data_IF_132323977279
#
_entry.id   IF_132323977279
#
_cell.length_a   1.000
_cell.length_b   1.000
_cell.length_c   1.000
_cell.angle_alpha   90.00
_cell.angle_beta   90.00
_cell.angle_gamma   90.00
#
_symmetry.space_group_name_H-M   'P 1'
#
loop_
_entity.id
_entity.type
_entity.pdbx_description
1 polymer ?
#
# COMPACT_ATOMS: atom_id res chain seq x y z
N UNK A 1 -19.34 3.89 -21.61
CA UNK A 1 -19.67 2.81 -22.34
C UNK A 1 -20.24 1.82 -21.59
N UNK A 2 -20.94 1.51 -22.10
CA UNK A 2 -22.01 0.06 -20.59
C UNK A 2 -20.77 -0.90 -20.90
N UNK A 3 -20.65 -1.40 -19.85
CA UNK A 3 -19.72 -2.86 -19.84
C UNK A 3 -20.88 -3.47 -19.30
N UNK A 4 -20.63 -5.26 -19.56
CA UNK A 4 -21.76 -6.39 -19.49
C UNK A 4 -21.93 -6.15 -18.09
N UNK A 5 -22.86 -6.66 -17.74
CA UNK A 5 -23.92 -6.42 -16.46
C UNK A 5 -23.34 -8.05 -15.93
N UNK A 6 -22.27 -8.98 -16.26
CA UNK A 6 -21.53 -9.84 -15.78
C UNK A 6 -20.58 -9.60 -15.09
N UNK A 7 -19.66 -8.15 -15.20
CA UNK A 7 -18.87 -7.71 -14.44
C UNK A 7 -19.27 -6.86 -13.06
N UNK A 8 -20.75 -6.69 -13.06
CA UNK A 8 -21.02 -5.86 -11.31
C UNK A 8 -21.47 -6.86 -10.32
N UNK A 9 -20.68 -7.89 -10.28
CA UNK A 9 -20.71 -9.16 -8.83
C UNK A 9 -20.05 -9.20 -8.15
N UNK A 10 -19.53 -8.88 -7.40
CA UNK A 10 -18.67 -9.58 -6.21
C UNK A 10 -17.30 -10.71 -6.94
N UNK A 11 -16.27 -10.17 -6.96
CA UNK A 11 -14.93 -11.52 -7.20
C UNK A 11 -15.89 -12.95 -6.04
N UNK A 12 -16.19 -13.86 -6.70
CA UNK A 12 -15.98 -15.15 -6.03
C UNK A 12 -14.64 -15.52 -5.43
N UNK A 13 -14.23 -16.36 -4.89
CA UNK A 13 -13.58 -17.44 -4.52
C UNK A 13 -12.59 -18.17 -5.28
N UNK A 14 -13.76 -18.85 -6.34
CA UNK A 14 -13.67 -19.61 -7.14
C UNK A 14 -12.84 -18.60 -8.48
N UNK A 15 -13.14 -18.04 -8.70
CA UNK A 15 -12.78 -16.71 -9.41
C UNK A 15 -11.52 -16.02 -9.32
N UNK A 16 -11.45 -15.86 -8.21
CA UNK A 16 -10.02 -15.24 -7.36
C UNK A 16 -9.16 -16.58 -7.78
N UNK A 17 -9.15 -16.99 -7.31
CA UNK A 17 -8.51 -18.66 -8.02
C UNK A 17 -7.87 -19.07 -9.01
N UNK A 18 -8.62 -18.37 -10.01
CA UNK A 18 -8.36 -18.52 -11.34
C UNK A 18 -7.38 -17.30 -11.80
N UNK A 19 -7.87 -16.43 -10.94
CA UNK A 19 -6.65 -15.38 -11.51
C UNK A 19 -5.55 -15.56 -10.84
N UNK A 20 -5.55 -15.47 -9.29
CA UNK A 20 -4.55 -15.98 -8.69
C UNK A 20 -3.48 -16.97 -9.24
N UNK A 21 -4.03 -18.24 -10.02
CA UNK A 21 -3.27 -19.31 -10.52
C UNK A 21 -2.65 -19.04 -12.03
N UNK A 22 -3.24 -17.89 -12.61
CA UNK A 22 -2.74 -17.40 -13.98
C UNK A 22 -1.73 -16.51 -13.62
N UNK A 23 -1.62 -15.93 -12.53
CA UNK A 23 -0.57 -14.66 -12.35
C UNK A 23 1.05 -15.46 -11.75
N UNK A 24 0.62 -16.77 -11.12
CA UNK A 24 1.62 -18.03 -10.90
C UNK A 24 2.34 -18.62 -11.76
N UNK A 25 1.68 -18.17 -13.13
CA UNK A 25 1.90 -19.33 -14.11
C UNK A 25 3.36 -19.09 -14.93
N UNK A 26 3.74 -20.02 -15.90
CA UNK A 26 4.29 -19.57 -16.92
C UNK A 26 4.00 -18.79 -18.38
N UNK A 27 2.18 -18.79 -18.04
CA UNK A 27 1.89 -17.29 -19.09
C UNK A 27 2.23 -16.15 -19.12
N UNK A 28 2.91 -15.61 -18.19
CA UNK A 28 3.47 -14.58 -17.34
C UNK A 28 4.95 -14.73 -17.14
N UNK A 29 5.73 -13.24 -16.74
CA UNK A 29 7.24 -12.95 -16.82
C UNK A 29 7.04 -13.17 -15.27
N UNK A 30 8.39 -13.46 -14.21
CA UNK A 30 9.08 -13.44 -13.23
C UNK A 30 8.78 -12.32 -12.92
N UNK A 31 8.92 -11.34 -13.05
CA UNK A 31 8.44 -10.01 -12.66
C UNK A 31 7.02 -9.46 -12.86
N UNK A 32 5.93 -10.40 -13.22
CA UNK A 32 4.65 -10.08 -13.22
C UNK A 32 4.10 -10.09 -11.90
N UNK A 33 3.24 -9.14 -11.76
CA UNK A 33 2.90 -8.98 -10.43
C UNK A 33 1.67 -10.44 -9.73
N UNK A 34 1.93 -11.25 -8.48
CA UNK A 34 0.97 -11.87 -7.97
C UNK A 34 -0.02 -11.06 -7.78
N UNK A 35 -1.07 -11.67 -6.76
CA UNK A 35 -2.42 -11.54 -6.10
C UNK A 35 -2.23 -10.56 -5.15
N UNK A 36 -1.22 -10.22 -4.42
CA UNK A 36 -0.94 -9.84 -3.48
C UNK A 36 -0.33 -8.64 -3.68
N UNK A 37 0.35 -8.34 -4.45
CA UNK A 37 1.30 -7.45 -4.88
C UNK A 37 0.07 -6.62 -5.61
N UNK A 38 -0.89 -6.84 -6.77
CA UNK A 38 -1.73 -7.09 -7.27
C UNK A 38 -2.78 -5.62 -6.20
N UNK A 39 -2.99 -6.12 -5.41
CA UNK A 39 -3.79 -5.96 -4.86
C UNK A 39 -3.67 -4.44 -3.91
N UNK A 40 -2.19 -4.44 -3.61
CA UNK A 40 -1.48 -3.34 -2.94
C UNK A 40 -1.44 -1.96 -4.21
N UNK A 41 -1.01 -2.56 -5.37
CA UNK A 41 -0.70 -1.98 -6.71
C UNK A 41 -2.55 -1.21 -6.89
N UNK A 42 -3.28 -1.78 -7.15
CA UNK A 42 -4.65 -1.34 -7.69
C UNK A 42 -5.02 -0.70 -5.98
N UNK A 43 -4.83 -0.64 -5.05
CA UNK A 43 -5.06 0.03 -3.78
C UNK A 43 -4.77 1.54 -3.76
N UNK A 44 -3.61 1.24 -3.95
CA UNK A 44 -2.69 2.82 -4.70
C UNK A 44 -3.23 3.59 -5.53
N UNK A 45 -3.50 2.86 -6.90
CA UNK A 45 -4.00 3.35 -8.10
C UNK A 45 -5.50 4.06 -7.67
N UNK A 46 -6.33 3.05 -6.94
CA UNK A 46 -7.83 3.69 -6.60
C UNK A 46 -7.64 5.36 -5.26
N UNK A 47 -6.70 4.83 -4.42
CA UNK A 47 -6.32 5.81 -3.70
C UNK A 47 -5.66 7.37 -3.92
N UNK A 48 -5.01 7.27 -4.95
CA UNK A 48 -3.87 8.24 -5.18
C UNK A 48 -4.50 9.78 -6.08
N UNK A 49 -4.32 10.64 -6.14
CA UNK A 49 -4.47 12.03 -6.47
C UNK A 49 -5.34 12.05 -8.00
N UNK A 50 -4.86 10.73 -8.51
CA UNK A 50 -5.28 10.95 -9.89
C UNK A 50 -5.93 9.87 -10.64
N UNK A 51 -7.05 10.36 -11.69
CA UNK A 51 -7.47 8.78 -12.23
C UNK A 51 -6.82 8.39 -13.05
N UNK A 52 -6.26 7.02 -13.23
CA UNK A 52 -5.80 6.41 -13.55
C UNK A 52 -6.74 5.21 -14.44
N UNK A 53 -6.33 5.25 -15.53
CA UNK A 53 -7.15 4.14 -16.16
C UNK A 53 -6.92 3.08 -16.33
N UNK A 54 -7.58 1.71 -16.70
CA UNK A 54 -7.41 0.31 -16.50
C UNK A 54 -6.40 0.40 -17.29
N UNK A 55 -6.54 0.69 -18.67
CA UNK A 55 -5.25 0.13 -20.02
C UNK A 55 -4.23 0.89 -19.42
N UNK A 56 -3.58 1.79 -18.66
CA UNK A 56 -2.73 2.20 -18.14
C UNK A 56 -1.71 1.51 -17.10
N UNK A 57 -2.57 0.58 -16.42
CA UNK A 57 -1.93 -0.72 -15.46
C UNK A 57 -1.94 -1.76 -15.77
N UNK A 58 -2.76 -2.20 -16.53
CA UNK A 58 -2.49 -3.48 -16.74
C UNK A 58 -1.16 -4.07 -17.50
N UNK A 59 -0.52 -3.04 -18.27
CA UNK A 59 1.37 -3.61 -18.45
C UNK A 59 1.92 -3.57 -17.80
N UNK A 60 2.11 -2.96 -16.07
CA UNK A 60 2.74 -3.06 -15.20
C UNK A 60 2.31 -4.39 -14.44
N UNK A 61 0.98 -4.53 -14.42
CA UNK A 61 0.56 -5.82 -13.85
C UNK A 61 1.42 -7.21 -14.15
N UNK A 62 1.42 -7.26 -15.57
CA UNK A 62 2.34 -8.78 -16.51
C UNK A 62 3.60 -8.36 -16.13
N UNK A 63 4.50 -7.06 -16.38
CA UNK A 63 5.91 -6.82 -16.13
C UNK A 63 6.18 -5.32 -15.63
N UNK A 64 6.14 -5.83 -13.82
CA UNK A 64 5.86 -4.79 -12.56
C UNK A 64 7.56 -4.03 -13.09
N UNK A 65 8.45 -4.29 -13.79
CA UNK A 65 9.81 -3.97 -13.54
C UNK A 65 9.46 -3.01 -15.13
N UNK A 66 9.32 -3.25 -15.85
CA UNK A 66 9.33 -2.67 -17.33
C UNK A 66 7.92 -1.87 -18.39
N UNK A 67 6.99 -2.55 -18.02
CA UNK A 67 5.58 -2.59 -18.81
C UNK A 67 6.18 -2.94 -19.83
N UNK A 68 6.72 -4.23 -20.28
CA UNK A 68 7.12 -4.41 -22.04
C UNK A 68 6.79 -5.64 -21.90
N UNK A 69 6.48 -6.81 -21.55
CA UNK A 69 6.14 -7.95 -21.42
C UNK A 69 4.80 -7.80 -21.34
N UNK A 70 4.26 -9.47 -21.42
CA UNK A 70 2.47 -9.14 -22.20
C UNK A 70 3.02 -10.54 -21.91
N UNK A 71 1.28 -10.91 -21.07
CA UNK A 71 1.08 -12.40 -20.61
C UNK A 71 0.69 -13.09 -22.18
N UNK A 72 1.26 -15.02 -22.23
CA UNK A 72 0.64 -15.52 -23.22
C UNK A 72 -0.46 -16.49 -22.64
N UNK A 73 -1.61 -15.28 -23.43
CA UNK A 73 -2.78 -16.10 -23.33
C UNK A 73 -3.35 -17.45 -24.71
N UNK A 74 -3.45 -18.04 -23.99
CA UNK A 74 -3.44 -19.42 -24.93
C UNK A 74 -4.86 -19.32 -26.49
N UNK A 75 -5.76 -18.32 -25.66
CA UNK A 75 -7.05 -17.71 -26.45
C UNK A 75 -7.64 -16.03 -26.12
N UNK A 76 -7.93 -15.47 -27.00
CA UNK A 76 -8.67 -14.77 -26.79
C UNK A 76 -9.91 -14.76 -25.38
N UNK A 77 -10.30 -15.69 -26.23
CA UNK A 77 -11.30 -15.82 -24.81
C UNK A 77 -10.72 -16.14 -23.11
N UNK A 78 -9.66 -16.41 -22.87
CA UNK A 78 -8.88 -16.68 -21.76
C UNK A 78 -8.22 -15.06 -21.51
N UNK A 79 -7.95 -14.38 -22.60
CA UNK A 79 -7.70 -13.08 -22.43
C UNK A 79 -8.59 -12.23 -21.88
N UNK A 80 -9.91 -12.05 -22.31
CA UNK A 80 -11.26 -11.51 -21.70
C UNK A 80 -11.77 -12.05 -20.54
N UNK A 81 -10.94 -13.00 -19.96
CA UNK A 81 -11.81 -13.66 -18.68
C UNK A 81 -10.72 -12.99 -17.78
N UNK A 82 -9.25 -13.39 -17.89
CA UNK A 82 -8.64 -12.99 -17.23
C UNK A 82 -8.19 -11.34 -17.05
N UNK A 83 -8.48 -10.74 -17.77
CA UNK A 83 -8.58 -9.03 -18.23
C UNK A 83 -10.02 -8.91 -17.19
N UNK A 84 -10.92 -9.35 -17.50
CA UNK A 84 -12.22 -9.12 -16.70
C UNK A 84 -12.17 -8.98 -14.93
N UNK A 85 -11.40 -10.77 -14.59
CA UNK A 85 -11.14 -10.70 -13.25
C UNK A 85 -10.57 -9.81 -12.50
N UNK A 86 -9.48 -9.00 -13.58
CA UNK A 86 -8.71 -7.88 -12.97
C UNK A 86 -9.38 -6.80 -12.32
N UNK A 87 -10.82 -6.71 -13.52
CA UNK A 87 -11.47 -5.23 -13.32
C UNK A 87 -12.38 -5.40 -12.02
N UNK A 88 -13.06 -6.79 -12.13
CA UNK A 88 -14.08 -7.13 -10.78
C UNK A 88 -13.12 -6.43 -9.47
N UNK A 89 -11.79 -7.06 -9.45
CA UNK A 89 -10.91 -7.19 -8.65
C UNK A 89 -10.69 -5.61 -8.14
N UNK A 90 -10.42 -4.88 -8.88
CA UNK A 90 -10.29 -2.92 -8.87
C UNK A 90 -11.61 -3.11 -8.10
N UNK A 91 -12.76 -3.43 -8.91
CA UNK A 91 -14.19 -2.70 -8.32
C UNK A 91 -14.28 -3.02 -7.34
N UNK A 92 -13.98 -4.12 -6.22
CA UNK A 92 -13.75 -4.91 -5.09
C UNK A 92 -13.35 -3.70 -4.04
N UNK A 93 -12.13 -3.88 -4.29
CA UNK A 93 -11.17 -2.77 -3.63
C UNK A 93 -11.60 -1.01 -3.39
N UNK A 94 -11.96 -0.93 -4.83
CA UNK A 94 -12.45 -0.12 -4.73
C UNK A 94 -14.16 0.75 -3.75
N UNK A 95 -15.20 -0.56 -4.06
CA UNK A 95 -15.81 -0.87 -3.38
C UNK A 95 -15.88 -1.08 -1.58
N UNK A 96 -14.60 -1.50 -1.24
CA UNK A 96 -14.45 -1.69 -0.22
C UNK A 96 -14.10 -0.22 0.38
N UNK A 97 -12.89 0.30 -0.40
CA UNK A 97 -12.60 1.65 0.37
C UNK A 97 -13.59 2.93 0.42
N UNK A 98 -14.69 2.72 -0.58
CA UNK A 98 -14.88 3.94 -0.66
C UNK A 98 -16.67 3.59 0.30
N UNK A 99 -16.87 2.45 0.09
CA UNK A 99 -18.44 1.77 1.29
C UNK A 99 -18.08 1.23 2.10
N UNK A 100 -17.46 0.17 2.46
CA UNK A 100 -17.25 -0.69 3.43
C UNK A 100 -16.25 -0.52 3.60
N UNK A 101 -15.18 0.92 4.13
CA UNK A 101 -13.80 0.69 4.31
C UNK A 101 -13.37 -0.16 5.96
N UNK A 102 -14.28 -0.64 6.75
CA UNK A 102 -14.58 -1.69 7.89
C UNK A 102 -13.78 -3.20 7.40
N UNK A 103 -14.48 -3.20 6.32
CA UNK A 103 -14.18 -4.82 5.92
C UNK A 103 -12.80 -4.71 4.88
N UNK A 104 -11.88 -2.96 4.30
CA UNK A 104 -10.95 -3.42 3.72
C UNK A 104 -9.56 -4.01 4.64
N UNK A 105 -9.07 -5.00 3.59
CA UNK A 105 -8.03 -5.46 4.47
C UNK A 105 -7.53 -5.69 3.21
N UNK A 106 -5.73 -5.92 3.27
CA UNK A 106 -4.77 -6.54 2.52
C UNK A 106 -4.85 -7.66 3.16
N UNK A 107 -4.85 -8.41 1.79
CA UNK A 107 -4.96 -9.96 1.39
C UNK A 107 -3.03 -10.68 1.60
N UNK A 108 -2.99 -10.42 2.90
CA UNK A 108 -1.11 -10.90 3.53
C UNK A 108 -1.28 -12.34 4.01
N UNK A 109 -0.59 -13.22 3.92
CA UNK A 109 -0.09 -14.44 4.01
C UNK A 109 0.54 -14.16 5.29
N UNK A 110 0.75 -15.51 5.85
CA UNK A 110 1.76 -15.58 6.81
C UNK A 110 2.68 -16.77 7.17
N UNK A 111 3.58 -16.15 7.74
CA UNK A 111 4.80 -16.96 7.57
C UNK A 111 5.69 -16.93 9.48
N UNK A 112 5.85 -17.95 9.72
CA UNK A 112 6.78 -18.10 10.94
C UNK A 112 7.86 -17.14 11.39
N UNK A 113 8.17 -16.10 12.41
CA UNK A 113 9.05 -15.58 12.90
C UNK A 113 9.18 -15.39 14.01
N UNK A 114 10.66 -16.01 14.18
CA UNK A 114 10.69 -16.41 16.09
C UNK A 114 10.06 -17.40 16.59
N UNK A 115 9.53 -18.43 16.01
CA UNK A 115 8.48 -19.33 16.09
C UNK A 115 7.39 -19.04 16.42
N UNK A 116 7.05 -17.96 16.37
CA UNK A 116 5.72 -16.93 16.37
C UNK A 116 5.12 -16.79 14.71
N UNK A 117 3.43 -17.03 14.49
CA UNK A 117 2.78 -16.48 13.40
C UNK A 117 2.84 -14.80 13.30
N UNK A 118 3.11 -14.42 12.02
CA UNK A 118 3.49 -13.10 11.84
C UNK A 118 2.60 -12.54 10.27
N UNK A 119 2.26 -11.72 9.60
CA UNK A 119 1.81 -11.48 8.18
C UNK A 119 3.45 -11.14 7.16
N UNK A 120 3.21 -11.26 6.04
CA UNK A 120 4.52 -10.78 5.30
C UNK A 120 3.28 -9.62 4.68
N UNK A 121 4.74 -8.72 4.56
CA UNK A 121 3.44 -7.29 3.98
C UNK A 121 4.13 -6.77 2.97
N UNK A 122 5.11 -7.06 2.66
CA UNK A 122 6.33 -7.31 1.53
C UNK A 122 5.97 -7.37 -0.41
N UNK A 123 5.29 -8.16 -0.56
CA UNK A 123 4.78 -8.40 -1.65
C UNK A 123 3.24 -6.53 -1.78
N UNK A 124 2.69 -6.78 -0.87
CA UNK A 124 1.65 -5.25 -0.87
C UNK A 124 2.12 -4.37 -1.03
N UNK A 125 3.29 -3.86 -0.24
CA UNK A 125 3.80 -2.81 0.02
C UNK A 125 4.32 -2.81 -1.41
N UNK A 126 5.16 -3.60 -1.78
CA UNK A 126 6.07 -3.04 -3.47
C UNK A 126 4.38 -3.03 -3.98
N UNK A 127 3.86 -3.54 -4.16
CA UNK A 127 2.53 -3.21 -5.43
C UNK A 127 2.09 -2.01 -5.01
N UNK A 128 2.06 -0.91 -3.86
CA UNK A 128 1.30 -0.21 -3.27
C UNK A 128 2.67 0.92 -3.83
N UNK A 129 3.59 1.11 -3.46
CA UNK A 129 5.03 1.61 -3.82
C UNK A 129 4.94 1.71 -5.67
N UNK A 130 4.60 0.97 -6.20
CA UNK A 130 4.76 0.81 -7.82
C UNK A 130 3.51 1.69 -8.37
N UNK A 131 2.81 1.61 -7.72
CA UNK A 131 1.37 2.50 -7.75
C UNK A 131 1.48 3.95 -7.51
N UNK A 132 2.14 4.47 -6.73
CA UNK A 132 2.93 5.26 -6.63
C UNK A 132 4.13 5.76 -7.35
N UNK A 133 4.50 4.83 -8.30
CA UNK A 133 6.03 5.15 -8.84
C UNK A 133 4.88 5.62 -10.70
N UNK A 134 3.57 5.75 -10.57
CA UNK A 134 3.30 5.83 -11.67
C UNK A 134 2.96 7.44 -11.91
N UNK A 135 2.59 8.27 -10.83
CA UNK A 135 2.85 9.67 -10.90
C UNK A 135 3.70 10.45 -9.56
N UNK A 136 4.75 9.75 -9.10
CA UNK A 136 5.48 10.21 -8.05
C UNK A 136 5.20 11.35 -7.68
N UNK A 137 5.46 12.16 -8.73
CA UNK A 137 5.47 14.01 -8.50
C UNK A 137 4.10 14.43 -7.72
N UNK A 138 3.20 13.78 -8.22
CA UNK A 138 1.70 14.07 -7.74
C UNK A 138 1.62 13.33 -5.57
N UNK A 139 2.48 12.32 -5.68
CA UNK A 139 2.42 11.90 -4.27
C UNK A 139 3.01 13.01 -3.49
N UNK A 140 4.05 14.04 -3.98
CA UNK A 140 4.76 14.04 -3.03
C UNK A 140 4.57 14.95 -2.21
N UNK A 141 4.26 15.65 -2.07
CA UNK A 141 2.96 17.09 -1.04
C UNK A 141 2.47 15.65 0.11
N UNK A 142 1.47 15.00 -0.38
CA UNK A 142 0.71 14.54 0.46
C UNK A 142 2.02 13.55 1.36
N UNK A 143 3.15 12.76 0.79
CA UNK A 143 4.41 11.86 1.55
C UNK A 143 4.62 13.38 2.85
N UNK A 144 5.07 14.22 2.10
CA UNK A 144 5.88 15.20 3.22
C UNK A 144 5.08 15.55 4.20
N UNK A 145 3.52 15.74 3.85
CA UNK A 145 3.03 16.05 5.04
C UNK A 145 2.58 14.84 5.96
N UNK A 146 2.12 13.85 5.69
CA UNK A 146 1.81 12.44 6.30
C UNK A 146 2.97 11.17 6.21
N UNK A 147 4.03 11.95 6.53
CA UNK A 147 5.39 10.87 6.34
C UNK A 147 4.40 9.21 7.46
N UNK A 148 3.76 9.46 8.49
CA UNK A 148 3.77 8.59 9.19
C UNK A 148 2.68 7.38 8.39
N UNK A 149 1.90 8.01 7.47
CA UNK A 149 1.13 7.31 6.63
C UNK A 149 1.52 5.71 5.76
N UNK A 150 3.21 6.44 5.09
CA UNK A 150 3.90 5.98 4.47
C UNK A 150 4.83 5.13 4.92
N UNK A 151 5.25 5.11 5.91
CA UNK A 151 6.45 4.39 6.70
C UNK A 151 6.70 3.11 6.26
N UNK A 152 5.69 2.71 7.15
CA UNK A 152 5.20 0.93 6.86
C UNK A 152 5.16 0.70 5.37
N UNK A 153 4.38 1.08 4.04
CA UNK A 153 4.67 0.84 3.04
C UNK A 153 5.91 1.25 2.90
N UNK A 154 6.70 2.17 2.64
CA UNK A 154 8.07 2.18 2.20
C UNK A 154 8.87 1.13 3.06
N UNK A 155 9.00 0.90 4.19
CA UNK A 155 9.33 0.16 4.81
C UNK A 155 9.79 -1.30 4.34
N UNK A 156 8.59 -1.88 3.86
CA UNK A 156 8.56 -3.01 3.05
C UNK A 156 8.38 -2.92 2.14
N UNK A 157 8.40 -1.93 1.56
CA UNK A 157 8.26 -1.96 -0.29
C UNK A 157 9.51 -1.21 -0.91
N UNK A 158 10.32 -0.92 -0.38
CA UNK A 158 11.67 -0.04 -1.15
C UNK A 158 13.17 -1.07 -0.24
N UNK A 159 13.89 -0.73 -1.45
CA UNK A 159 15.33 -1.56 -0.95
C UNK A 159 15.91 -0.92 -0.03
N UNK A 160 15.87 0.21 0.39
CA UNK A 160 16.28 1.19 1.40
C UNK A 160 15.63 0.74 3.26
N UNK A 161 14.00 0.59 2.74
CA UNK A 161 13.22 0.19 3.96
C UNK A 161 13.29 -1.73 4.17
N UNK A 162 13.93 -2.13 3.16
CA UNK A 162 14.08 -3.34 3.88
C UNK A 162 15.34 -3.78 4.53
N UNK A 163 16.52 -2.82 3.87
CA UNK A 163 17.90 -2.94 4.66
C UNK A 163 16.93 -1.99 6.21
N UNK A 164 16.70 -1.44 6.33
CA UNK A 164 16.71 -0.70 7.29
C UNK A 164 15.72 -1.53 8.42
N UNK A 165 15.03 -2.33 8.06
CA UNK A 165 14.40 -3.86 8.97
C UNK A 165 15.47 -4.43 9.34
N UNK A 166 16.50 -4.91 8.79
CA UNK A 166 17.46 -5.79 8.44
C UNK A 166 18.22 -5.14 10.16
N UNK A 167 18.38 -3.85 10.45
CA UNK A 167 19.26 -3.00 10.96
C UNK A 167 18.61 -3.24 12.97
N UNK A 168 17.02 -3.31 12.93
CA UNK A 168 16.08 -3.10 13.63
C UNK A 168 15.64 -4.39 14.74
N UNK A 169 16.04 -4.34 15.75
CA UNK A 169 15.55 -5.81 16.56
C UNK A 169 13.78 -5.68 16.96
N UNK A 170 13.13 -5.74 15.81
CA UNK A 170 11.70 -5.58 16.44
C UNK A 170 10.85 -6.63 16.88
N UNK A 171 9.99 -6.40 18.38
CA UNK A 171 8.89 -7.74 18.93
C UNK A 171 8.54 -8.49 18.16
N UNK A 172 8.10 -9.37 18.26
CA UNK A 172 7.04 -9.81 18.18
C UNK A 172 5.68 -9.45 17.42
N UNK A 173 4.95 -8.76 19.06
CA UNK A 173 4.35 -7.71 19.08
C UNK A 173 4.35 -6.80 18.22
N UNK A 174 5.26 -6.08 17.86
CA UNK A 174 6.01 -4.69 16.87
C UNK A 174 5.39 -5.28 15.38
N UNK A 175 6.45 -6.59 14.53
CA UNK A 175 5.72 -6.67 13.97
C UNK A 175 4.52 -6.87 13.57
N UNK A 176 3.41 -7.46 14.33
CA UNK A 176 2.30 -8.00 14.43
C UNK A 176 1.61 -6.29 14.27
N UNK A 177 1.51 -5.62 15.07
CA UNK A 177 1.14 -4.24 14.59
C UNK A 177 1.55 -3.76 13.19
N UNK A 178 2.12 -3.63 13.05
CA UNK A 178 2.71 -3.42 11.50
C UNK A 178 1.67 -3.46 10.09
N UNK A 179 0.75 -4.31 10.01
CA UNK A 179 -0.53 -5.09 9.41
C UNK A 179 -1.38 -3.88 9.75
N UNK A 180 -1.53 -3.88 10.82
CA UNK A 180 -2.61 -2.94 11.40
C UNK A 180 -2.71 -1.20 10.71
N UNK A 181 -1.19 -0.77 10.98
CA UNK A 181 -0.68 0.65 10.67
C UNK A 181 -0.74 0.49 9.04
N UNK A 182 -0.59 -0.35 8.39
CA UNK A 182 -0.71 -0.71 7.23
C UNK A 182 -2.31 -0.29 6.39
N UNK A 183 -2.90 -1.32 6.81
CA UNK A 183 -4.52 -1.23 6.73
C UNK A 183 -5.21 0.32 6.97
N UNK A 184 -4.42 1.13 8.35
CA UNK A 184 -4.61 2.69 8.57
C UNK A 184 -4.29 3.29 7.45
N UNK A 185 -3.08 3.42 7.00
CA UNK A 185 -2.48 3.96 6.23
C UNK A 185 -3.24 3.88 4.66
N UNK A 186 -3.56 2.73 4.02
CA UNK A 186 -4.18 3.18 3.17
C UNK A 186 -5.38 3.53 3.08
N UNK A 187 -6.31 3.17 4.52
CA UNK A 187 -7.81 4.05 4.68
C UNK A 187 -7.69 5.37 4.43
N UNK A 188 -6.73 5.95 5.21
CA UNK A 188 -6.02 7.44 5.73
C UNK A 188 -5.78 8.44 4.34
N UNK A 189 -4.68 7.59 3.69
CA UNK A 189 -4.54 8.33 2.08
C UNK A 189 -5.65 8.76 1.30
N UNK A 190 -6.66 7.30 1.03
CA UNK A 190 -8.10 6.83 0.38
C UNK A 190 -8.78 8.19 0.99
N UNK A 191 -9.50 8.57 2.28
CA UNK A 191 -10.11 9.10 2.21
C UNK A 191 -9.64 10.76 2.44
N UNK A 192 -8.63 11.06 2.21
CA UNK A 192 -7.57 12.39 2.27
C UNK A 192 -7.58 13.00 0.62
N UNK A 193 -7.43 11.73 -0.11
CA UNK A 193 -7.32 12.21 -1.66
C UNK A 193 -8.72 12.08 -2.20
N UNK A 194 -9.78 11.57 -1.35
CA UNK A 194 -11.21 11.57 -1.67
C UNK A 194 -11.96 12.88 -1.39
N UNK A 195 -11.26 13.02 -0.46
CA UNK A 195 -11.73 14.80 0.31
C UNK A 195 -10.98 15.63 -0.56
N UNK A 196 -9.76 15.87 -0.92
CA UNK A 196 -9.17 16.59 -1.77
C UNK A 196 -9.77 16.51 -3.61
N UNK A 197 -10.26 15.67 -3.94
CA UNK A 197 -11.40 15.36 -4.89
C UNK A 197 -12.51 16.09 -5.19
N UNK A 198 -13.19 15.63 -3.72
CA UNK A 198 -14.69 16.08 -3.65
C UNK A 198 -14.24 17.89 -3.77
N UNK A 199 -13.16 18.77 -2.98
CA UNK A 199 -12.82 20.23 -2.93
C UNK A 199 -13.01 20.69 -4.63
N UNK A 200 -11.90 19.72 -5.15
CA UNK A 200 -11.74 20.21 -6.68
C UNK A 200 -12.85 20.32 -7.69
N UNK A 201 -13.91 18.88 -7.56
CA UNK A 201 -15.23 19.03 -7.76
C UNK A 201 -16.04 20.53 -7.95
N UNK A 202 -16.06 20.39 -6.64
CA UNK A 202 -16.92 22.22 -5.79
C UNK A 202 -16.23 22.81 -6.57
N UNK A 203 -14.85 23.34 -6.78
CA UNK A 203 -14.78 24.28 -7.46
C UNK A 203 -14.72 24.67 -8.87
N UNK A 204 -15.33 22.97 -9.51
CA UNK A 204 -15.36 23.15 -10.94
C UNK A 204 -14.65 22.93 -11.86
N UNK A 205 -13.49 22.09 -11.31
CA UNK A 205 -12.51 21.45 -11.81
C UNK A 205 -12.68 19.74 -11.73
N UNK A 206 -11.67 18.90 -12.29
CA UNK A 206 -11.58 18.00 -12.86
C UNK A 206 -9.95 17.13 -12.19
N UNK A 207 -10.26 15.76 -11.49
CA UNK A 207 -8.78 15.25 -11.24
C UNK A 207 -8.21 15.26 -12.45
N UNK A 208 -6.96 15.12 -12.48
CA UNK A 208 -6.51 14.71 -13.71
C UNK A 208 -6.34 13.18 -14.15
N UNK A 209 -6.27 13.23 -15.37
CA UNK A 209 -6.39 11.56 -15.91
C UNK A 209 -5.12 11.10 -16.38
N UNK A 210 -4.88 10.23 -16.25
CA UNK A 210 -3.74 9.28 -16.46
C UNK A 210 -3.75 8.08 -17.38
N UNK A 211 -3.63 8.39 -18.94
CA UNK A 211 -4.50 7.73 -20.13
C UNK A 211 -4.16 6.63 -20.72
N UNK A 212 -3.99 5.45 -20.79
CA UNK A 212 -3.42 4.38 -20.99
C UNK A 212 -2.25 4.67 -22.12
N UNK A 213 -1.12 4.72 -22.14
CA UNK A 213 0.29 5.23 -22.94
C UNK A 213 0.29 4.61 -23.89
N UNK A 214 -0.87 4.73 -24.76
CA UNK A 214 -0.41 4.92 -26.77
C UNK A 214 1.13 4.53 -26.85
N UNK A 215 1.81 3.41 -26.94
CA UNK A 215 2.97 3.04 -27.97
C UNK A 215 2.75 3.87 -28.96
N UNK A 216 4.12 4.88 -29.15
CA UNK A 216 4.23 5.71 -30.68
C UNK A 216 4.36 4.34 -31.49
N UNK A 217 3.16 4.45 -32.59
CA UNK A 217 3.32 3.44 -33.69
C UNK A 217 5.19 3.51 -34.21
N UNK A 218 5.41 2.30 -34.44
CA UNK A 218 7.39 1.92 -34.64
C UNK A 218 7.62 3.55 -35.96
N UNK A 219 8.20 3.68 -35.81
CA UNK A 219 8.94 4.48 -37.00
C UNK A 219 10.05 3.89 -37.25
N UNK A 220 9.99 2.70 -38.20
CA UNK A 220 11.22 2.15 -38.72
C UNK A 220 12.56 2.84 -39.07
N UNK A 221 13.65 3.32 -37.79
CA UNK A 221 14.76 3.83 -38.04
C UNK A 221 15.90 2.60 -37.51
N UNK A 222 16.54 2.14 -38.86
CA UNK A 222 17.67 1.45 -38.81
C UNK A 222 18.81 2.37 -37.78
N UNK A 223 18.66 1.43 -37.01
CA UNK A 223 20.35 1.83 -36.47
C UNK A 223 21.18 0.47 -36.25
N UNK A 224 22.50 0.89 -36.75
CA UNK A 224 23.64 -0.72 -37.15
C UNK A 224 24.93 -0.12 -35.75
N UNK A 225 25.16 -1.21 -35.28
CA UNK A 225 26.58 -1.67 -34.87
C UNK A 225 26.83 -1.03 -33.31
N UNK A 226 27.15 -0.88 -32.16
CA UNK A 226 28.60 -1.90 -32.34
C UNK A 226 28.98 -2.77 -30.84
N UNK A 227 29.39 -3.80 -30.54
CA UNK A 227 30.27 -4.03 -29.53
C UNK A 227 30.56 -3.48 -27.62
N UNK A 228 30.19 -4.87 -27.08
CA UNK A 228 30.71 -5.45 -25.94
C UNK A 228 31.68 -4.21 -25.63
N UNK A 229 31.93 -4.65 -24.45
CA UNK A 229 33.00 -5.06 -23.08
C UNK A 229 32.95 -5.76 -21.97
N UNK A 230 32.61 -6.59 -21.04
CA UNK A 230 33.43 -6.81 -19.79
C UNK A 230 32.66 -6.66 -18.56
N UNK A 231 31.99 -7.41 -18.03
CA UNK A 231 32.58 -8.39 -16.86
C UNK A 231 32.97 -7.79 -15.64
N UNK A 232 32.51 -7.10 -14.26
CA UNK A 232 32.85 -8.41 -12.95
C UNK A 232 31.83 -8.32 -11.82
N UNK A 233 31.50 -9.22 -11.51
CA UNK A 233 31.65 -9.86 -10.34
C UNK A 233 30.91 -8.68 -8.91
N UNK A 234 29.70 -9.26 -8.30
CA UNK A 234 28.72 -9.22 -7.56
C UNK A 234 28.03 -10.69 -6.74
N UNK A 235 28.30 -10.78 -6.20
CA UNK A 235 27.43 -11.55 -5.31
C UNK A 235 25.67 -11.43 -5.45
N UNK A 236 25.30 -12.91 -6.08
CA UNK A 236 23.45 -12.74 -5.60
C UNK A 236 23.01 -12.31 -4.72
N UNK A 237 22.66 -11.32 -4.35
CA UNK A 237 21.46 -10.91 -3.54
C UNK A 237 20.21 -11.24 -4.70
N UNK A 238 19.35 -12.40 -4.24
CA UNK A 238 18.51 -12.33 -5.00
C UNK A 238 17.62 -11.13 -4.99
N UNK A 239 17.62 -10.58 -6.38
CA UNK A 239 16.93 -9.23 -7.34
C UNK A 239 15.78 -9.08 -6.27
N UNK A 240 15.04 -8.72 -4.74
CA UNK A 240 14.43 -8.42 -4.47
C UNK A 240 13.40 -6.90 -5.26
N UNK A 241 12.30 -6.58 -5.91
CA UNK A 241 11.60 -6.59 -6.60
C UNK A 241 11.34 -4.69 -5.85
N UNK A 242 11.97 -4.60 -5.29
CA UNK A 242 12.33 -3.18 -4.49
C UNK A 242 12.58 -2.39 -4.98
N UNK A 243 11.69 -1.29 -5.02
CA UNK A 243 12.15 0.39 -5.70
C UNK A 243 13.11 0.63 -4.82
N UNK A 244 14.31 1.28 -5.32
CA UNK A 244 15.41 1.38 -4.86
C UNK A 244 15.36 2.42 -3.60
N UNK A 245 14.86 3.53 -4.17
CA UNK A 245 14.11 4.20 -3.30
C UNK A 245 13.51 5.35 -3.94
N UNK A 246 12.11 5.89 -3.58
CA UNK A 246 11.33 6.45 -4.52
C UNK A 246 12.22 8.31 -4.62
N UNK A 247 12.98 8.13 -4.59
CA UNK A 247 13.97 9.38 -5.54
C UNK A 247 14.10 10.38 -3.91
N UNK A 248 14.93 11.23 -4.24
CA UNK A 248 15.84 11.99 -3.14
C UNK A 248 14.92 12.91 -2.12
N UNK A 249 13.92 13.36 -2.55
CA UNK A 249 12.55 13.69 -1.89
C UNK A 249 11.94 12.46 -0.87
N UNK A 250 12.18 11.24 -0.94
CA UNK A 250 11.64 10.08 -0.17
C UNK A 250 13.00 9.98 0.41
N UNK A 251 14.57 9.96 0.34
CA UNK A 251 15.76 10.14 0.89
C UNK A 251 15.47 10.66 2.29
N UNK A 252 14.74 12.19 2.09
CA UNK A 252 14.84 13.18 3.12
C UNK A 252 13.87 13.08 3.90
N UNK A 253 12.58 12.45 3.37
CA UNK A 253 11.42 12.46 3.85
C UNK A 253 10.87 10.92 4.78
N UNK A 254 11.78 10.06 4.01
CA UNK A 254 11.29 8.60 4.78
C UNK A 254 11.98 8.63 6.29
N UNK A 255 11.37 8.67 7.25
CA UNK A 255 12.43 8.88 8.49
C UNK A 255 11.05 7.51 9.32
N UNK A 256 12.08 6.38 9.35
CA UNK A 256 12.19 4.76 9.42
C UNK A 256 11.58 4.65 10.89
N UNK A 257 10.41 4.34 10.90
CA UNK A 257 9.58 4.20 12.29
C UNK A 257 10.59 3.59 13.38
N UNK A 258 10.76 4.43 14.43
CA UNK A 258 10.89 3.63 16.01
C UNK A 258 9.72 3.43 16.89
N UNK A 259 9.09 2.05 16.53
CA UNK A 259 8.07 2.24 17.48
C UNK A 259 8.52 1.53 18.71
N UNK A 260 7.91 2.12 19.84
CA UNK A 260 8.26 2.09 21.17
C UNK A 260 7.60 0.65 21.84
N UNK A 261 8.20 -0.04 22.77
CA UNK A 261 8.23 -1.24 22.85
C UNK A 261 7.01 -1.06 24.23
N UNK A 262 6.73 0.26 24.48
CA UNK A 262 4.96 0.27 25.25
C UNK A 262 3.72 0.03 24.03
N UNK A 263 3.70 0.16 22.92
CA UNK A 263 2.82 -0.32 22.04
C UNK A 263 2.49 -1.33 22.50
N UNK A 264 0.63 -1.44 22.25
CA UNK A 264 0.14 -2.41 23.37
C UNK A 264 -1.38 -3.17 22.76
N UNK A 265 -2.25 -3.70 22.74
CA UNK A 265 -3.42 -4.03 22.71
C UNK A 265 -4.10 -3.49 23.78
N UNK A 266 -4.94 -2.93 23.60
CA UNK A 266 -6.18 -2.69 24.93
C UNK A 266 -7.38 -2.99 24.74
N UNK A 267 -7.91 -3.93 25.70
CA UNK A 267 -9.27 -4.61 25.35
C UNK A 267 -10.54 -4.15 26.58
N UNK A 268 -11.57 -3.48 26.17
CA UNK A 268 -12.50 -3.12 27.01
C UNK A 268 -13.82 -3.69 27.05
N UNK A 269 -14.70 -4.30 27.84
CA UNK A 269 -15.95 -4.52 27.14
C UNK A 269 -16.15 -5.51 25.67
N UNK A 270 -15.30 -5.82 25.05
CA UNK A 270 -15.02 -6.87 24.50
C UNK A 270 -14.58 -5.89 23.21
N UNK A 271 -14.13 -4.55 23.12
CA UNK A 271 -14.03 -3.86 21.87
C UNK A 271 -12.38 -3.77 22.24
N UNK A 272 -11.95 -4.13 21.11
CA UNK A 272 -10.09 -3.65 21.36
C UNK A 272 -9.86 -2.81 20.34
N UNK A 273 -8.69 -2.56 20.84
CA UNK A 273 -8.25 -1.55 19.99
C UNK A 273 -6.48 -1.40 20.47
N UNK A 274 -5.31 -1.19 19.17
CA UNK A 274 -4.06 -1.45 19.18
C UNK A 274 -3.69 0.07 19.42
N UNK A 275 -2.94 0.44 20.42
CA UNK A 275 -2.32 1.46 20.92
C UNK A 275 -0.41 1.80 19.68
N UNK A 276 -0.35 2.30 19.27
CA UNK A 276 0.74 2.50 18.80
C UNK A 276 1.36 4.38 18.93
N UNK A 277 2.36 3.87 19.60
CA UNK A 277 3.53 4.68 20.03
C UNK A 277 4.86 4.35 19.07
N UNK A 278 5.16 5.95 18.54
CA UNK A 278 6.41 5.96 17.32
C UNK A 278 7.11 7.05 17.14
N UNK A 279 8.03 7.41 16.34
CA UNK A 279 8.71 8.37 16.14
C UNK A 279 9.32 8.22 14.56
N UNK A 280 9.81 9.26 14.08
CA UNK A 280 10.11 9.41 13.10
C UNK A 280 11.67 9.30 13.33
N UNK A 281 12.53 8.43 12.82
CA UNK A 281 13.97 8.11 12.70
C UNK A 281 14.56 7.86 14.50
N UNK A 282 15.65 8.04 14.52
CA UNK A 282 16.45 7.61 15.98
C UNK A 282 16.78 9.05 16.52
N UNK A 283 16.33 9.97 15.99
CA UNK A 283 16.87 11.83 16.83
C UNK A 283 15.48 11.82 17.20
N UNK A 284 16.01 12.12 19.31
CA UNK A 284 15.00 12.45 19.94
C UNK A 284 14.15 13.57 19.08
N UNK A 285 14.23 14.72 18.57
CA UNK A 285 14.08 15.97 18.52
C UNK A 285 12.42 15.57 18.20
N UNK A 286 11.75 14.80 17.48
CA UNK A 286 10.71 15.21 16.71
C UNK A 286 9.25 14.40 17.71
N UNK A 287 9.57 14.02 19.47
CA UNK A 287 8.94 13.49 19.87
C UNK A 287 8.42 12.11 19.95
N UNK A 288 7.26 11.50 20.33
CA UNK A 288 6.69 10.35 20.23
C UNK A 288 5.11 10.41 19.44
N UNK A 289 4.99 10.36 18.55
CA UNK A 289 3.60 10.13 17.97
C UNK A 289 2.65 9.19 18.98
N UNK A 290 1.49 9.40 18.92
CA UNK A 290 0.75 8.11 19.42
C UNK A 290 -0.64 8.26 18.67
N UNK A 291 -0.95 6.89 17.92
CA UNK A 291 -1.75 6.71 17.23
C UNK A 291 -2.70 5.11 17.38
N UNK A 292 -3.86 5.19 18.20
CA UNK A 292 -4.99 4.22 18.20
C UNK A 292 -5.49 3.57 16.96
N UNK A 293 -5.59 2.43 16.59
CA UNK A 293 -5.92 1.54 15.71
C UNK A 293 -6.84 0.41 15.90
N UNK A 294 -8.00 0.67 15.63
CA UNK A 294 -9.30 -0.31 15.90
C UNK A 294 -9.49 -1.67 15.09
N UNK A 295 -10.44 -2.26 15.41
CA UNK A 295 -10.22 -3.66 14.62
C UNK A 295 -10.57 -3.63 13.35
N UNK A 296 -10.96 -2.51 13.13
CA UNK A 296 -11.93 -1.93 11.15
C UNK A 296 -10.48 -1.61 10.68
N UNK A 297 -9.17 -1.21 11.17
CA UNK A 297 -8.33 -0.97 10.98
C UNK A 297 -8.41 1.01 10.84
N UNK A 298 -9.40 1.42 11.16
CA UNK A 298 -9.35 2.82 11.47
C UNK A 298 -8.63 3.69 12.47
N UNK A 299 -7.77 4.94 12.02
CA UNK A 299 -6.71 5.50 13.06
C UNK A 299 -7.15 6.40 13.59
N UNK A 300 -7.17 6.53 15.01
CA UNK A 300 -7.38 7.97 15.33
C UNK A 300 -5.67 8.52 15.72
N UNK A 301 -5.23 9.42 15.39
CA UNK A 301 -3.87 9.87 15.54
C UNK A 301 -4.30 11.37 16.46
N UNK A 302 -2.78 11.52 17.14
CA UNK A 302 -3.04 12.69 18.31
C UNK A 302 -2.17 13.45 17.27
N UNK A 303 -2.02 15.01 17.23
CA UNK A 303 -1.83 15.68 16.53
C UNK A 303 -0.52 16.69 17.09
N UNK A 304 -0.63 16.51 18.50
CA UNK A 304 0.93 17.09 19.10
C UNK A 304 1.67 16.12 19.31
N UNK A 305 2.47 15.56 19.29
CA UNK A 305 4.01 14.88 19.47
C UNK A 305 4.28 14.70 21.58
N UNK A 306 3.98 13.91 21.61
CA UNK A 306 4.68 13.48 23.35
C UNK A 306 6.56 13.44 24.07
N UNK A 307 6.75 14.09 25.02
CA UNK A 307 7.82 13.94 25.11
C UNK A 307 8.32 12.58 24.94
N UNK A 308 7.58 11.94 25.72
CA UNK A 308 8.26 10.19 25.90
C UNK A 308 6.90 9.11 25.40
N UNK A 309 7.41 8.07 24.86
CA UNK A 309 6.70 7.03 25.29
C UNK A 309 5.69 6.70 26.01
N UNK A 310 6.41 7.17 27.36
CA UNK A 310 5.15 6.89 28.76
C UNK A 310 4.09 7.68 28.65
N UNK A 311 4.53 9.08 28.14
CA UNK A 311 3.49 9.98 28.04
C UNK A 311 2.70 9.70 27.04
N UNK A 312 2.75 9.65 26.16
CA UNK A 312 1.84 9.23 24.55
C UNK A 312 0.78 7.69 25.22
N UNK A 313 1.77 6.71 25.69
CA UNK A 313 0.62 5.78 26.20
C UNK A 313 -0.08 6.00 27.69
N UNK A 314 0.48 6.71 28.73
CA UNK A 314 -0.25 7.24 29.43
C UNK A 314 -1.90 8.02 28.87
N UNK A 315 -1.53 8.97 27.92
CA UNK A 315 -2.76 9.78 27.24
C UNK A 315 -3.46 8.74 26.94
N UNK A 316 -3.15 7.89 26.26
CA UNK A 316 -4.44 7.00 25.48
C UNK A 316 -5.31 5.93 26.61
N UNK A 317 -4.29 5.65 27.85
CA UNK A 317 -5.17 4.77 28.31
C UNK A 317 -5.82 5.77 29.43
N UNK A 318 -5.56 7.09 29.80
CA UNK A 318 -6.37 8.04 30.03
C UNK A 318 -7.95 8.30 29.54
N UNK A 319 -7.78 8.53 28.27
CA UNK A 319 -8.47 8.78 27.53
C UNK A 319 -9.92 7.31 27.47
N UNK A 320 -9.23 6.60 26.63
CA UNK A 320 -9.94 5.23 27.23
C UNK A 320 -10.63 4.89 28.90
N UNK A 321 -10.00 5.33 29.47
CA UNK A 321 -10.55 5.41 30.90
C UNK A 321 -11.34 6.17 31.66
N UNK A 322 -11.32 7.31 30.52
CA UNK A 322 -12.31 8.44 30.95
C UNK A 322 -13.51 8.68 30.46
N UNK A 323 -13.23 8.19 29.02
CA UNK A 323 -13.95 9.09 28.24
C UNK A 323 -14.72 7.59 27.17
N UNK A 324 -13.95 6.15 27.99
CA UNK A 324 -14.61 5.20 27.16
C UNK A 324 -13.75 4.39 25.80
N UNK A 325 -13.67 3.29 25.89
CA UNK A 325 -13.08 3.05 24.22
C UNK A 325 -13.46 3.21 23.09
N UNK A 326 -14.65 3.42 23.31
CA UNK A 326 -15.52 4.47 21.80
C UNK A 326 -15.09 5.44 21.30
N UNK A 327 -14.57 6.27 22.56
CA UNK A 327 -14.03 6.87 22.45
C UNK A 327 -12.96 8.20 21.27
N UNK A 328 -12.54 6.71 21.21
CA UNK A 328 -11.08 6.59 19.96
C UNK A 328 -11.18 5.12 19.36
N UNK A 329 -12.51 4.92 19.22
CA UNK A 329 -12.66 4.10 18.02
C UNK A 329 -13.51 5.02 16.35
N UNK A 330 -13.73 4.65 15.44
CA UNK A 330 -14.63 4.84 14.85
C UNK A 330 -16.28 5.43 14.87
N UNK A 331 -16.75 4.51 15.96
CA UNK A 331 -17.88 4.84 16.50
C UNK A 331 -18.02 6.30 16.83
N UNK A 332 -17.33 7.01 17.19
CA UNK A 332 -17.64 8.12 17.53
C UNK A 332 -17.18 9.13 17.23
N UNK A 333 -17.24 9.34 16.18
CA UNK A 333 -16.91 10.38 15.12
C UNK A 333 -18.31 11.03 14.77
N UNK A 334 -19.11 11.55 15.88
CA UNK A 334 -20.25 12.16 15.61
C UNK A 334 -19.39 13.54 15.70
N UNK A 335 -19.75 14.17 13.96
CA UNK A 335 -19.52 15.48 13.23
C UNK A 335 -20.17 16.44 14.66
N UNK A 336 -19.19 17.52 15.10
CA UNK A 336 -19.91 18.75 15.61
C UNK A 336 -19.03 19.72 14.58
#
# INVERSE_FOLDING_TARGET
MNLDPEFDDPLTDEEFGVLERFLSSDAVCDDAMDAVMLHGFLTAVISGPNMVMPGAVLPWIWDARHATRQPRFLSAGRARKITGLIIQYWNDINNALNHCPDLFGPPLHTTKWQGEEILVLDEWCEGYCKGIDIDREAWELLIERHPEWFNVILLFGTASGYQALGQRDYTVEQRRSFANLLTAAALNIHRYWGEERRKLMEQGERPNMIPAVSKPKDRTGKHAGRSDLDAQDGTESEDLFLVDSLGRTTEDAFHPLALSPLSTRVTREGTSVDVHVYRAGNDSRDGWLLEVIDSHGTSTVWDDPFPTDGAALAEALNTISSHGIASVTAEHVTKH
#
